data_IF_180687018072
#
_entry.id   IF_180687018072
#
_cell.length_a   1.000
_cell.length_b   1.000
_cell.length_c   1.000
_cell.angle_alpha   90.00
_cell.angle_beta   90.00
_cell.angle_gamma   90.00
#
_symmetry.space_group_name_H-M   'P 1'
#
loop_
_entity.id
_entity.type
_entity.pdbx_description
1 polymer ?
#
# COMPACT_ATOMS: atom_id res chain seq x y z
N UNK A 1 13.50 -4.86 1.05
CA UNK A 1 12.93 -3.97 -0.11
C UNK A 1 11.70 -3.45 0.19
N UNK A 2 11.40 -2.16 -0.30
CA UNK A 2 10.39 -1.04 -0.06
C UNK A 2 9.31 -1.56 -1.38
N UNK A 3 8.17 -2.01 -1.15
CA UNK A 3 7.64 -2.33 -2.38
C UNK A 3 6.21 -1.44 -2.44
N UNK A 4 5.93 -0.89 -2.90
CA UNK A 4 4.79 0.18 -3.35
C UNK A 4 3.51 -0.55 -3.63
N UNK A 5 2.95 -0.64 -2.79
CA UNK A 5 1.22 -1.50 -3.35
C UNK A 5 -0.18 -0.74 -3.36
N UNK A 6 -0.33 -0.18 -4.59
CA UNK A 6 -1.38 0.44 -4.83
C UNK A 6 -2.69 -0.16 -4.95
N UNK A 7 -3.30 -1.05 -3.64
CA UNK A 7 -4.31 -2.19 -4.04
C UNK A 7 -5.82 -1.18 -3.88
N UNK A 8 -6.49 -2.43 -4.76
CA UNK A 8 -8.21 -2.35 -4.56
C UNK A 8 -8.64 -3.63 -4.09
N UNK A 9 -7.95 -4.62 -3.72
CA UNK A 9 -8.94 -6.04 -3.06
C UNK A 9 -7.68 -6.22 -1.78
N UNK A 10 -8.76 -5.47 -0.91
CA UNK A 10 -7.64 -5.80 1.08
C UNK A 10 -7.58 -7.37 0.94
N UNK A 11 -8.85 -8.27 0.57
CA UNK A 11 -8.40 -10.15 1.20
C UNK A 11 -7.27 -10.26 0.30
N UNK A 12 -6.82 -10.33 -0.60
CA UNK A 12 -5.33 -10.34 -1.20
C UNK A 12 -3.83 -9.81 -0.76
N UNK A 13 -4.47 -8.35 -0.83
CA UNK A 13 -3.61 -7.44 -0.41
C UNK A 13 -2.78 -8.01 1.13
N UNK A 14 -3.87 -8.29 2.38
CA UNK A 14 -3.64 -9.10 3.35
C UNK A 14 -2.70 -10.24 3.59
N UNK A 15 -2.52 -10.94 2.44
CA UNK A 15 -1.76 -12.22 2.10
C UNK A 15 -0.29 -11.79 1.67
N UNK A 16 -0.15 -10.84 0.96
CA UNK A 16 0.76 -10.45 -0.05
C UNK A 16 1.30 -9.72 1.14
N UNK A 17 0.62 -8.66 2.01
CA UNK A 17 2.14 -7.80 2.98
C UNK A 17 2.28 -8.49 4.23
N UNK A 18 2.21 -9.70 4.37
CA UNK A 18 2.72 -10.56 5.12
C UNK A 18 4.23 -10.57 5.53
N UNK A 19 4.89 -10.72 3.80
CA UNK A 19 6.34 -10.62 3.75
C UNK A 19 7.63 -10.22 4.32
N UNK A 20 8.33 -10.43 4.30
CA UNK A 20 9.70 -9.66 4.91
C UNK A 20 10.53 -8.13 4.51
N UNK A 21 9.16 -7.68 4.08
CA UNK A 21 9.17 -6.44 3.32
C UNK A 21 8.78 -5.62 3.62
N UNK A 22 9.35 -4.37 3.36
CA UNK A 22 8.48 -2.83 3.85
C UNK A 22 7.40 -2.52 2.56
N UNK A 23 6.73 -2.29 3.30
CA UNK A 23 5.36 -2.01 1.80
C UNK A 23 4.91 -0.63 2.21
N UNK A 24 5.03 0.17 1.25
CA UNK A 24 4.30 1.61 1.20
C UNK A 24 3.10 1.60 0.17
N UNK A 25 1.88 1.67 1.14
CA UNK A 25 0.83 2.03 0.95
C UNK A 25 0.00 3.35 0.45
N UNK A 26 -0.31 3.69 -0.87
CA UNK A 26 -0.55 5.65 -0.73
C UNK A 26 -2.10 5.06 -0.13
N UNK A 27 -2.05 6.48 0.67
CA UNK A 27 -3.25 6.69 1.61
C UNK A 27 -4.20 8.53 0.89
N UNK A 28 -5.01 8.56 0.41
CA UNK A 28 -5.55 9.76 -0.23
C UNK A 28 -6.52 10.58 1.13
N UNK A 29 -6.64 11.87 1.54
CA UNK A 29 -7.34 12.35 2.53
C UNK A 29 -8.59 11.81 2.85
N UNK A 30 -9.58 11.84 1.81
CA UNK A 30 -10.73 11.01 1.68
C UNK A 30 -10.57 9.26 2.20
N UNK A 31 -9.77 8.52 1.88
CA UNK A 31 -9.34 7.41 2.08
C UNK A 31 -10.25 6.55 1.07
N UNK A 32 -10.43 7.10 0.10
CA UNK A 32 -11.83 6.39 -0.86
C UNK A 32 -11.05 5.27 -1.86
N UNK A 33 -11.84 4.92 -2.84
CA UNK A 33 -11.46 3.46 -3.32
C UNK A 33 -9.99 3.70 -3.94
N UNK A 34 -9.75 4.65 -4.58
CA UNK A 34 -8.12 4.98 -4.82
C UNK A 34 -7.32 5.37 -4.24
N UNK A 35 -7.17 5.29 -2.70
CA UNK A 35 -6.11 5.58 -1.46
C UNK A 35 -6.38 5.75 -0.69
N UNK A 36 -7.04 4.24 0.18
CA UNK A 36 -7.80 3.50 1.25
C UNK A 36 -6.77 4.02 2.72
N UNK A 37 -5.31 3.71 2.16
CA UNK A 37 -4.48 2.92 2.93
C UNK A 37 -4.15 1.97 3.38
N UNK A 38 -4.27 1.53 4.68
CA UNK A 38 -4.01 0.58 5.21
C UNK A 38 -5.32 -0.56 5.70
N UNK A 39 -5.50 -1.40 5.52
CA UNK A 39 -6.77 -2.18 6.03
C UNK A 39 -7.45 -1.84 7.35
N UNK A 40 -8.66 -1.56 7.71
CA UNK A 40 -9.42 -1.36 8.64
C UNK A 40 -9.73 -2.47 9.38
N UNK A 41 -10.37 -3.76 8.35
CA UNK A 41 -10.79 -5.20 8.62
C UNK A 41 -9.58 -5.70 9.42
N UNK A 42 -8.46 -5.58 8.87
CA UNK A 42 -7.50 -6.89 8.68
C UNK A 42 -6.38 -6.06 9.66
N UNK A 43 -5.61 -6.97 10.33
CA UNK A 43 -4.53 -6.32 10.86
C UNK A 43 -3.33 -6.67 9.84
N UNK A 44 -2.60 -5.52 9.78
CA UNK A 44 -1.56 -5.51 9.01
C UNK A 44 -0.60 -5.24 9.67
N UNK A 45 0.92 -5.89 8.95
CA UNK A 45 1.89 -6.03 10.09
C UNK A 45 2.64 -4.28 10.30
N UNK A 46 3.60 -4.02 11.29
CA UNK A 46 4.43 -2.61 11.16
C UNK A 46 5.05 -2.53 10.06
N UNK A 47 5.43 -3.17 9.06
CA UNK A 47 6.02 -3.16 7.76
C UNK A 47 5.50 -2.11 6.55
N UNK A 48 3.93 -2.22 6.63
CA UNK A 48 3.70 -1.80 5.62
C UNK A 48 2.72 -0.15 6.48
N UNK A 49 3.13 0.63 5.53
CA UNK A 49 3.26 2.25 6.18
C UNK A 49 2.43 3.06 5.00
N UNK A 50 1.22 3.70 5.42
CA UNK A 50 0.61 4.62 4.89
C UNK A 50 1.42 5.43 3.83
N UNK A 51 1.70 6.20 2.98
CA UNK A 51 2.19 7.17 2.35
C UNK A 51 1.45 8.31 1.34
N UNK A 52 1.69 9.58 1.26
CA UNK A 52 0.93 10.47 0.76
C UNK A 52 0.93 10.47 -0.55
N UNK A 53 0.27 10.71 -1.63
CA UNK A 53 1.05 10.32 -3.05
C UNK A 53 2.52 11.49 -3.36
N UNK A 54 2.04 12.41 -2.98
CA UNK A 54 3.07 13.64 -3.59
C UNK A 54 4.80 13.07 -2.66
N UNK A 55 4.25 12.44 -1.60
CA UNK A 55 5.73 12.22 -0.96
C UNK A 55 6.38 10.64 -1.79
N UNK A 56 5.60 10.23 -2.25
CA UNK A 56 6.54 8.40 -3.01
C UNK A 56 7.40 9.27 -3.89
N UNK A 57 7.73 10.21 -4.33
CA UNK A 57 8.50 10.92 -5.37
C UNK A 57 9.73 10.71 -4.49
N UNK A 58 9.65 10.62 -3.37
CA UNK A 58 10.88 10.60 -2.20
C UNK A 58 11.17 9.43 -1.43
N UNK A 59 10.18 8.03 -1.73
CA UNK A 59 10.58 6.92 -1.13
C UNK A 59 11.50 6.04 -2.09
N UNK A 60 11.99 5.44 -1.41
CA UNK A 60 13.22 4.48 -1.97
C UNK A 60 12.17 3.15 -2.68
N UNK A 61 11.60 3.46 -3.72
CA UNK A 61 10.72 2.32 -4.25
C UNK A 61 11.53 0.71 -5.22
N UNK A 62 11.69 -0.26 -4.72
CA UNK A 62 12.24 -1.14 -5.27
C UNK A 62 11.14 -1.84 -6.58
N UNK A 63 9.96 -1.95 -6.09
CA UNK A 63 9.03 -2.82 -6.69
C UNK A 63 8.18 -2.42 -6.63
N UNK A 64 7.21 -2.04 -7.85
CA UNK A 64 5.81 -1.54 -7.87
C UNK A 64 4.47 -2.28 -8.12
N UNK A 65 3.15 -3.00 -7.34
CA UNK A 65 2.47 -3.46 -7.27
C UNK A 65 1.10 -2.85 -7.84
N UNK A 66 0.58 -2.22 -8.97
CA UNK A 66 0.04 -1.25 -8.89
C UNK A 66 -1.66 -2.26 -9.96
N UNK A 67 -2.60 -2.20 -8.88
CA UNK A 67 -4.58 -2.66 -8.62
C UNK A 67 -4.96 -1.45 -9.64
N UNK A 68 -4.49 -1.48 -10.54
CA UNK A 68 -5.16 0.20 -11.37
C UNK A 68 -5.60 -0.27 -13.07
N UNK A 69 -6.71 -0.62 -13.44
CA UNK A 69 -7.20 -1.10 -14.73
C UNK A 69 -7.67 -0.45 -15.72
N UNK A 70 -7.28 1.16 -15.09
CA UNK A 70 -8.00 2.01 -16.34
C UNK A 70 -6.86 3.31 -16.01
#
# INVERSE_FOLDING_TARGET
MNILIWHVHGSWTTSFVQGPHGYLVPVLPGRGPDGRGRAQTWQWPATVREVVPERLREEQIDLMVLQRPH
#
